data_IF_215643007152
#
_entry.id   IF_215643007152
#
_cell.length_a   1.000
_cell.length_b   1.000
_cell.length_c   1.000
_cell.angle_alpha   90.00
_cell.angle_beta   90.00
_cell.angle_gamma   90.00
#
_symmetry.space_group_name_H-M   'P 1'
#
loop_
_entity.id
_entity.type
_entity.pdbx_description
1 polymer ?
#
# COMPACT_ATOMS: atom_id res chain seq x y z
N UNK A 1 0.09 -10.77 10.54
CA UNK A 1 -1.16 -9.62 10.22
C UNK A 1 -2.36 -10.40 9.92
N UNK A 2 -3.81 -9.77 9.80
CA UNK A 2 -5.32 -10.12 10.38
C UNK A 2 -5.50 -10.58 8.76
N UNK A 3 -5.03 -9.81 7.24
CA UNK A 3 -5.49 -9.71 6.05
C UNK A 3 -4.92 -11.56 5.83
N UNK A 4 -3.59 -11.66 6.09
CA UNK A 4 -2.82 -12.81 5.23
C UNK A 4 -3.06 -13.81 6.43
N UNK A 5 -3.38 -14.18 7.51
CA UNK A 5 -4.25 -14.48 8.61
C UNK A 5 -5.70 -15.77 8.03
N UNK A 6 -6.31 -14.17 7.39
CA UNK A 6 -7.22 -14.73 6.75
C UNK A 6 -7.54 -15.68 5.35
N UNK A 7 -6.26 -15.13 4.65
CA UNK A 7 -6.27 -15.41 2.98
C UNK A 7 -5.57 -17.11 3.05
N UNK A 8 -4.82 -17.11 4.13
CA UNK A 8 -3.98 -18.48 4.46
C UNK A 8 -5.55 -19.10 5.18
N UNK A 9 -6.20 -19.15 6.04
CA UNK A 9 -7.17 -19.85 6.84
C UNK A 9 -8.26 -20.66 5.71
N UNK A 10 -8.54 -19.39 4.47
CA UNK A 10 -9.76 -19.84 3.77
C UNK A 10 -9.09 -20.58 2.47
N UNK A 11 -7.60 -20.15 2.31
CA UNK A 11 -7.12 -20.65 1.02
C UNK A 11 -7.92 -19.83 -0.25
N UNK A 12 -7.93 -18.53 0.17
CA UNK A 12 -8.77 -18.26 -0.95
C UNK A 12 -8.09 -16.72 -1.04
N UNK A 13 -8.54 -15.48 -1.70
CA UNK A 13 -8.02 -14.38 -2.35
C UNK A 13 -8.59 -13.33 -0.99
N UNK A 14 -7.96 -12.31 -0.88
CA UNK A 14 -8.25 -11.10 -0.17
C UNK A 14 -10.24 -10.06 -0.54
N UNK A 15 -10.55 -10.81 0.99
CA UNK A 15 -12.05 -10.31 0.14
C UNK A 15 -12.08 -8.94 -0.32
N UNK A 16 -11.45 -8.44 0.26
CA UNK A 16 -11.00 -6.87 0.17
C UNK A 16 -11.16 -6.56 -1.09
N UNK A 17 -9.97 -7.23 -1.95
CA UNK A 17 -9.71 -6.88 -3.46
C UNK A 17 -10.70 -7.68 -4.50
N UNK A 18 -11.51 -8.92 -4.01
CA UNK A 18 -12.25 -9.51 -4.53
C UNK A 18 -13.40 -8.71 -4.42
N UNK A 19 -13.69 -7.68 -3.72
CA UNK A 19 -15.03 -6.88 -3.59
C UNK A 19 -15.21 -5.51 -3.31
N UNK A 20 -14.02 -5.22 -4.24
CA UNK A 20 -13.14 -3.38 -3.89
C UNK A 20 -13.94 -2.74 -4.59
N UNK A 21 -14.68 -3.19 -5.99
CA UNK A 21 -15.86 -2.46 -6.03
C UNK A 21 -16.90 -1.77 -5.51
N UNK A 22 -17.29 -2.41 -4.54
CA UNK A 22 -18.58 -2.22 -3.71
C UNK A 22 -17.86 -1.66 -2.48
N UNK A 23 -16.59 -1.76 -2.27
CA UNK A 23 -16.37 -0.59 -1.37
C UNK A 23 -16.22 0.42 -2.05
N UNK A 24 -15.82 0.71 -3.27
CA UNK A 24 -15.68 2.19 -3.88
C UNK A 24 -17.53 3.04 -3.91
N UNK A 25 -18.52 2.08 -4.27
CA UNK A 25 -19.50 2.69 -4.24
C UNK A 25 -20.17 2.69 -2.84
N UNK A 26 -19.86 2.18 -1.98
CA UNK A 26 -20.00 2.88 -0.26
C UNK A 26 -19.24 4.41 -0.11
N UNK A 27 -17.83 3.76 -0.38
CA UNK A 27 -17.39 5.17 0.03
C UNK A 27 -17.63 6.79 -0.81
N UNK A 28 -18.26 6.36 -2.23
CA UNK A 28 -18.70 7.02 -2.76
C UNK A 28 -20.08 7.89 -2.44
N UNK A 29 -20.67 7.61 -1.70
CA UNK A 29 -21.94 7.54 -0.80
C UNK A 29 -21.63 8.49 0.02
N UNK A 30 -20.47 8.62 0.95
CA UNK A 30 -19.96 9.55 1.95
C UNK A 30 -19.07 10.15 1.56
N UNK A 31 -18.06 10.35 -0.03
CA UNK A 31 -16.92 11.21 -0.08
C UNK A 31 -15.68 10.69 1.01
N UNK A 32 -16.03 9.27 1.17
CA UNK A 32 -14.48 9.11 2.33
C UNK A 32 -13.00 9.01 1.07
N UNK A 33 -12.44 9.30 1.32
CA UNK A 33 -11.22 9.23 0.91
C UNK A 33 -10.20 7.54 0.94
N UNK A 34 -9.65 6.94 -0.12
CA UNK A 34 -9.24 5.74 0.39
C UNK A 34 -7.48 6.03 1.02
N UNK A 35 -7.19 5.23 2.16
CA UNK A 35 -5.94 5.46 2.15
C UNK A 35 -5.62 3.63 1.96
N UNK A 36 -5.13 3.38 0.63
CA UNK A 36 -4.63 1.97 0.56
C UNK A 36 -3.26 1.53 0.92
N UNK A 37 -3.48 0.79 2.27
CA UNK A 37 -2.39 0.12 2.88
C UNK A 37 -1.39 -0.45 2.48
N UNK A 38 -0.04 -0.38 3.11
CA UNK A 38 1.13 -1.01 2.88
C UNK A 38 1.31 -2.34 3.97
N UNK A 39 0.19 -3.51 3.85
CA UNK A 39 0.13 -4.50 4.35
C UNK A 39 1.60 -5.27 4.16
N UNK A 40 2.34 -5.30 3.33
CA UNK A 40 3.76 -5.81 3.49
C UNK A 40 4.56 -4.84 3.33
N UNK A 41 4.84 -3.77 3.63
CA UNK A 41 5.51 -2.80 3.86
C UNK A 41 6.76 -3.58 4.79
N UNK A 42 8.02 -2.78 4.86
CA UNK A 42 9.10 -3.48 4.95
C UNK A 42 9.31 -3.23 6.62
N UNK A 43 9.31 -3.89 7.39
CA UNK A 43 9.84 -3.88 9.29
C UNK A 43 11.18 -3.83 9.54
N UNK A 44 12.12 -4.23 8.88
CA UNK A 44 13.37 -3.72 9.11
C UNK A 44 14.33 -3.83 7.62
N UNK A 45 15.69 -3.37 7.57
CA UNK A 45 16.34 -2.14 6.54
C UNK A 45 16.50 -3.32 5.43
N UNK A 46 16.45 -4.88 6.15
CA UNK A 46 17.18 -5.73 5.53
C UNK A 46 16.06 -5.85 4.46
N UNK A 47 14.55 -5.91 4.65
CA UNK A 47 13.52 -6.16 4.01
C UNK A 47 13.22 -4.83 2.87
N UNK A 48 13.80 -3.81 2.92
CA UNK A 48 13.33 -2.62 2.24
C UNK A 48 13.62 -3.16 0.40
N UNK A 49 12.59 -2.50 0.29
CA UNK A 49 12.88 -2.88 -1.35
C UNK A 49 12.14 -4.33 -1.91
N UNK A 50 11.78 -5.19 -1.01
CA UNK A 50 12.13 -6.47 -1.45
C UNK A 50 10.68 -6.69 -2.23
N UNK A 51 10.72 -8.06 -3.03
CA UNK A 51 9.48 -8.12 -4.15
C UNK A 51 7.80 -8.02 -3.37
N UNK A 52 7.51 -8.80 -2.01
CA UNK A 52 6.43 -8.30 -1.95
C UNK A 52 6.28 -6.87 -1.59
N UNK A 53 7.30 -6.08 -0.92
CA UNK A 53 6.27 -4.67 -0.90
C UNK A 53 6.61 -4.34 -1.91
N UNK A 54 6.83 -4.34 -3.63
CA UNK A 54 6.96 -3.72 -4.73
C UNK A 54 5.72 -4.25 -5.12
N UNK A 55 5.27 -5.75 -4.96
CA UNK A 55 4.08 -6.36 -5.66
C UNK A 55 2.97 -5.56 -4.98
N UNK A 56 2.54 -5.65 -3.75
CA UNK A 56 1.82 -4.90 -3.37
C UNK A 56 1.57 -3.42 -3.43
N UNK A 57 2.42 -2.47 -3.67
CA UNK A 57 2.42 -1.18 -4.76
C UNK A 57 2.28 -1.35 -5.84
N UNK A 58 2.60 -2.35 -6.90
CA UNK A 58 1.90 -2.52 -8.29
C UNK A 58 0.49 -2.76 -7.90
N UNK A 59 -0.23 -3.84 -7.19
CA UNK A 59 -1.49 -4.13 -6.87
C UNK A 59 -2.51 -2.52 -6.44
N UNK A 60 -2.05 -1.79 -5.47
CA UNK A 60 -2.09 -0.31 -4.98
C UNK A 60 -2.23 0.59 -6.48
N UNK A 61 -1.83 0.55 -7.23
CA UNK A 61 -2.03 1.19 -8.84
C UNK A 61 -2.80 0.78 -9.13
N UNK A 62 -3.32 -0.69 -9.81
CA UNK A 62 -4.57 -0.94 -9.95
C UNK A 62 -5.81 -0.69 -9.09
N UNK A 63 -5.87 -0.91 -8.25
CA UNK A 63 -6.77 -0.34 -6.90
C UNK A 63 -7.17 1.33 -6.91
N UNK A 64 -6.41 1.96 -7.10
CA UNK A 64 -6.19 3.14 -7.82
C UNK A 64 -7.51 3.56 -8.40
N UNK A 65 -6.99 2.94 -10.01
CA UNK A 65 -7.54 3.51 -11.09
C UNK A 65 -8.77 2.83 -11.37
N UNK A 66 -9.14 1.65 -10.35
CA UNK A 66 -10.44 0.53 -10.25
C UNK A 66 -11.39 2.39 -9.49
N UNK A 67 -10.83 2.85 -8.15
CA UNK A 67 -11.09 3.89 -6.99
C UNK A 67 -11.74 5.38 -8.08
N UNK A 68 -10.89 5.47 -9.11
CA UNK A 68 -10.88 6.61 -9.70
C UNK A 68 -11.75 6.72 -11.05
N UNK A 69 -12.34 5.29 -11.58
CA UNK A 69 -13.59 5.24 -12.42
C UNK A 69 -14.45 5.32 -11.57
N UNK A 70 -14.92 4.88 -10.09
CA UNK A 70 -15.97 5.27 -9.32
C UNK A 70 -16.12 6.44 -8.74
N UNK A 71 -15.42 7.54 -9.45
CA UNK A 71 -14.74 8.96 -8.76
C UNK A 71 -14.84 9.38 -7.32
N UNK A 72 -14.16 8.24 -6.62
CA UNK A 72 -13.53 7.98 -5.19
C UNK A 72 -12.09 8.59 -5.20
N UNK A 73 -11.23 9.61 -4.44
CA UNK A 73 -10.67 9.83 -3.60
C UNK A 73 -9.54 9.18 -3.01
N UNK A 74 -8.14 9.20 -3.44
CA UNK A 74 -7.36 7.63 -3.05
C UNK A 74 -5.81 8.51 -2.56
N UNK A 75 -5.28 8.09 -1.85
CA UNK A 75 -3.80 8.27 -1.38
C UNK A 75 -3.14 6.38 -1.07
N UNK A 76 -2.25 6.39 -1.81
CA UNK A 76 -1.44 5.55 -1.31
C UNK A 76 -0.14 5.22 0.07
N UNK A 77 -0.56 4.44 0.51
CA UNK A 77 0.52 3.98 2.10
C UNK A 77 2.24 3.65 1.58
N UNK A 78 2.80 3.69 2.28
CA UNK A 78 3.94 3.36 2.02
C UNK A 78 5.07 3.34 3.13
N UNK A 79 6.67 2.88 2.85
CA UNK A 79 7.13 1.96 3.83
C UNK A 79 7.23 2.61 4.92
N UNK A 80 7.46 1.43 6.11
CA UNK A 80 8.24 1.53 7.20
C UNK A 80 9.79 1.60 7.31
N UNK A 81 10.51 0.82 7.44
CA UNK A 81 12.20 0.72 7.17
C UNK A 81 13.08 0.57 5.96
N UNK A 82 13.78 1.72 6.22
CA UNK A 82 14.29 1.97 4.45
C UNK A 82 15.35 2.68 4.74
N UNK A 83 16.49 2.15 4.50
CA UNK A 83 17.72 2.64 4.25
C UNK A 83 18.22 3.86 3.57
N UNK A 84 19.17 4.85 3.78
CA UNK A 84 18.67 6.23 3.17
C UNK A 84 18.53 6.01 1.90
N UNK A 85 20.05 5.25 0.87
CA UNK A 85 19.97 4.98 -0.33
C UNK A 85 18.85 4.63 -1.16
N UNK A 86 17.73 3.77 -0.71
CA UNK A 86 16.73 3.57 -0.73
C UNK A 86 15.67 4.01 -1.06
N UNK A 87 15.54 5.16 -0.67
CA UNK A 87 14.29 6.16 -0.52
C UNK A 87 13.59 6.74 -1.53
N UNK A 88 15.05 7.10 -2.23
CA UNK A 88 14.63 7.85 -3.58
C UNK A 88 13.56 6.63 -4.93
N UNK A 89 14.12 5.50 -4.81
CA UNK A 89 13.75 4.34 -5.87
C UNK A 89 12.12 4.12 -5.40
N UNK A 90 11.49 3.74 -4.07
CA UNK A 90 10.42 4.24 -3.36
C UNK A 90 9.34 5.14 -4.15
N UNK A 91 10.16 6.37 -4.08
CA UNK A 91 9.43 7.46 -4.33
C UNK A 91 9.26 7.43 -5.88
N UNK A 92 10.18 7.52 -6.40
CA UNK A 92 9.94 7.13 -8.12
C UNK A 92 9.20 6.06 -8.54
N UNK A 93 9.18 4.79 -7.83
CA UNK A 93 8.54 3.63 -8.37
C UNK A 93 7.03 3.75 -7.93
N UNK A 94 6.87 4.94 -6.69
CA UNK A 94 5.36 5.18 -6.13
C UNK A 94 5.02 6.03 -7.18
N UNK A 95 5.28 6.91 -7.77
CA UNK A 95 5.17 8.03 -8.62
C UNK A 95 4.33 7.35 -9.73
N UNK A 96 5.57 6.58 -10.79
CA UNK A 96 5.22 5.80 -11.51
C UNK A 96 4.13 4.66 -11.75
N UNK A 97 3.73 3.65 -10.44
CA UNK A 97 3.21 2.59 -10.30
C UNK A 97 1.57 3.40 -10.20
N UNK A 98 1.69 4.36 -9.54
CA UNK A 98 0.41 4.94 -8.89
C UNK A 98 -0.07 5.81 -9.47
N UNK A 99 0.44 6.16 -10.43
CA UNK A 99 -0.23 7.56 -11.19
C UNK A 99 0.00 9.30 -10.72
N UNK A 100 1.06 9.15 -9.49
CA UNK A 100 1.33 10.23 -8.63
C UNK A 100 0.14 10.36 -7.61
N UNK A 101 -0.59 9.49 -7.36
CA UNK A 101 -1.36 9.66 -5.86
C UNK A 101 -0.76 10.08 -5.06
N UNK A 102 -1.41 10.79 -4.33
CA UNK A 102 -0.48 11.19 -2.94
C UNK A 102 -0.13 10.23 -2.10
N UNK A 103 1.33 10.32 -1.56
CA UNK A 103 1.90 8.95 -1.07
C UNK A 103 2.05 9.56 0.51
N UNK A 104 1.51 9.08 1.08
CA UNK A 104 1.48 8.37 2.89
C UNK A 104 2.36 7.59 3.62
N UNK A 105 3.25 7.78 4.16
CA UNK A 105 4.54 7.37 4.48
C UNK A 105 4.91 7.14 6.26
N UNK A 106 4.97 6.02 6.61
CA UNK A 106 5.51 5.98 8.12
C UNK A 106 6.73 6.18 8.75
N UNK A 107 7.43 7.41 8.37
CA UNK A 107 8.62 7.23 8.89
C UNK A 107 9.19 7.87 6.99
N UNK A 108 10.54 7.41 6.77
CA UNK A 108 10.72 5.55 6.94
C UNK A 108 12.02 5.95 8.10
N UNK A 109 12.49 4.68 8.74
CA UNK A 109 13.14 4.82 9.57
C UNK A 109 14.13 4.11 9.01
N UNK A 110 15.67 5.06 8.85
CA UNK A 110 16.68 4.50 8.16
C UNK A 110 17.66 3.44 9.32
N UNK A 111 17.21 3.40 10.08
CA UNK A 111 18.52 2.26 11.08
C UNK A 111 17.47 1.97 11.70
N UNK A 112 18.06 0.75 12.29
CA UNK A 112 16.99 -0.50 13.16
C UNK A 112 17.60 -0.88 14.62
N UNK A 113 18.51 0.22 15.02
CA UNK A 113 19.79 -0.08 15.98
C UNK A 113 19.51 0.80 17.03
N UNK A 114 18.56 1.10 16.97
CA UNK A 114 18.34 2.57 18.33
C UNK A 114 16.68 2.87 18.76
N UNK A 115 15.72 1.25 19.12
CA UNK A 115 15.04 1.50 20.23
C UNK A 115 14.91 2.30 21.25
N UNK A 116 14.12 3.14 21.34
CA UNK A 116 13.61 3.82 22.38
C UNK A 116 13.43 5.36 22.05
#
# INVERSE_FOLDING_TARGET
SIMAKWCLSHHRESFLYERFDEICQIMKAYDVCFSLGDGLRPGSIADANDEAQFAELHTLGELTQIAWKHDVQVMIEGPGHVPLQLVKENVDKQLEACFEAPFYTLGPLITDISPG
#
